data_IF_231970199400
#
_entry.id   IF_231970199400
#
_cell.length_a   1.000
_cell.length_b   1.000
_cell.length_c   1.000
_cell.angle_alpha   90.00
_cell.angle_beta   90.00
_cell.angle_gamma   90.00
#
_symmetry.space_group_name_H-M   'P 1'
#
loop_
_entity.id
_entity.type
_entity.pdbx_description
1 polymer ?
#
# COMPACT_ATOMS: atom_id res chain seq x y z
N UNK A 1 -10.07 -72.04 28.11
CA UNK A 1 -10.09 -71.22 26.92
C UNK A 1 -9.73 -69.77 26.73
N UNK A 2 -8.88 -69.38 26.94
CA UNK A 2 -7.82 -68.25 26.41
C UNK A 2 -9.09 -67.06 25.64
N UNK A 3 -9.01 -65.98 26.51
CA UNK A 3 -7.77 -65.28 26.45
C UNK A 3 -8.20 -63.73 26.95
N UNK A 4 -7.96 -63.19 28.01
CA UNK A 4 -8.31 -61.51 28.33
C UNK A 4 -7.20 -61.07 28.37
N UNK A 5 -6.29 -60.02 28.15
CA UNK A 5 -5.21 -59.85 28.28
C UNK A 5 -5.43 -58.11 28.94
N UNK A 6 -4.98 -57.83 30.52
CA UNK A 6 -4.51 -56.55 31.14
C UNK A 6 -3.25 -56.31 31.08
N UNK A 7 -2.77 -55.30 30.66
CA UNK A 7 -1.37 -54.52 30.55
C UNK A 7 -1.73 -53.33 30.22
N UNK A 8 -1.73 -52.20 31.13
CA UNK A 8 -0.61 -51.71 31.31
C UNK A 8 -0.14 -50.25 31.06
N UNK A 9 -0.35 -49.42 31.34
CA UNK A 9 0.25 -47.96 31.06
C UNK A 9 1.81 -48.06 30.60
N UNK A 10 2.50 -47.35 29.42
CA UNK A 10 3.55 -46.29 30.08
C UNK A 10 3.61 -45.41 28.77
N UNK A 11 3.29 -43.91 29.17
CA UNK A 11 3.44 -42.76 28.75
C UNK A 11 5.02 -43.02 28.02
N UNK A 12 4.67 -42.14 26.70
CA UNK A 12 5.92 -41.83 25.69
C UNK A 12 5.41 -40.18 25.87
N UNK A 13 6.40 -39.17 26.31
CA UNK A 13 6.86 -38.07 26.53
C UNK A 13 6.98 -37.87 24.59
N UNK A 14 6.49 -37.21 23.95
CA UNK A 14 6.67 -36.31 23.00
C UNK A 14 6.36 -34.68 22.89
N UNK A 15 7.59 -34.02 23.41
CA UNK A 15 7.11 -32.66 23.42
C UNK A 15 6.70 -32.45 21.78
N UNK A 16 5.73 -32.02 21.56
CA UNK A 16 5.62 -30.83 20.60
C UNK A 16 5.70 -29.36 20.99
N UNK A 17 6.86 -28.83 20.69
CA UNK A 17 7.27 -27.35 21.07
C UNK A 17 6.53 -26.45 19.79
N UNK A 18 6.73 -25.34 19.99
CA UNK A 18 6.56 -23.79 18.94
C UNK A 18 5.05 -24.21 19.22
N UNK A 19 4.31 -22.88 19.84
CA UNK A 19 3.77 -21.39 20.04
C UNK A 19 4.07 -21.33 18.22
N UNK A 20 3.09 -21.29 17.50
CA UNK A 20 2.71 -20.62 16.17
C UNK A 20 1.53 -19.48 16.70
N UNK A 21 1.19 -18.75 17.33
CA UNK A 21 0.69 -17.31 18.18
C UNK A 21 1.16 -16.60 16.62
N UNK A 22 1.42 -16.61 15.84
CA UNK A 22 1.25 -15.35 14.51
C UNK A 22 0.01 -14.82 15.13
N UNK A 23 0.17 -14.03 16.44
CA UNK A 23 -0.71 -12.71 16.59
C UNK A 23 -0.31 -12.14 15.24
N UNK A 24 -1.61 -11.93 14.63
CA UNK A 24 -1.55 -11.20 13.62
C UNK A 24 -2.42 -9.66 14.04
N UNK A 25 -1.15 -9.08 14.78
CA UNK A 25 -1.03 -7.70 15.53
C UNK A 25 -2.55 -6.99 14.32
N UNK A 26 -3.68 -6.90 14.40
CA UNK A 26 -4.40 -6.32 13.22
C UNK A 26 -3.97 -4.92 13.74
N UNK A 27 -3.06 -4.32 13.02
CA UNK A 27 -2.70 -3.08 13.37
C UNK A 27 -4.04 -2.04 13.17
N UNK A 28 -4.06 -0.94 13.43
CA UNK A 28 -5.34 -0.48 13.03
C UNK A 28 -5.81 0.07 11.79
N UNK A 29 -6.46 0.10 11.10
CA UNK A 29 -6.99 0.00 10.01
C UNK A 29 -6.64 1.67 9.28
N UNK A 30 -6.38 2.36 10.08
CA UNK A 30 -5.96 4.44 9.47
C UNK A 30 -4.41 4.74 9.99
N UNK A 31 -4.00 3.77 10.80
CA UNK A 31 -2.63 4.62 10.98
C UNK A 31 -1.59 4.55 10.63
N UNK A 32 -1.67 2.98 9.72
CA UNK A 32 -0.61 2.80 8.86
C UNK A 32 -0.78 3.28 7.74
N UNK A 33 -2.13 3.78 6.96
CA UNK A 33 -2.30 4.77 5.79
C UNK A 33 -1.77 5.98 5.42
N UNK A 34 -2.07 6.92 7.42
CA UNK A 34 -1.28 8.05 7.30
C UNK A 34 0.30 8.28 7.00
N UNK A 35 0.64 6.88 7.79
CA UNK A 35 2.10 7.11 7.66
C UNK A 35 2.76 6.51 6.68
N UNK A 36 1.84 5.19 5.67
CA UNK A 36 2.66 5.13 4.75
C UNK A 36 2.54 6.13 3.43
N UNK A 37 1.17 7.05 3.65
CA UNK A 37 1.37 8.61 2.75
C UNK A 37 2.45 9.50 3.26
N UNK A 38 2.89 9.88 4.97
CA UNK A 38 3.79 10.35 5.15
C UNK A 38 5.38 9.85 4.34
N UNK A 39 5.52 8.76 4.47
CA UNK A 39 6.79 7.73 4.02
C UNK A 39 7.03 8.25 2.48
N UNK A 40 5.57 8.09 1.61
CA UNK A 40 5.42 8.33 -0.03
C UNK A 40 6.24 10.12 -0.25
N UNK A 41 5.40 10.90 1.14
CA UNK A 41 5.75 12.07 0.69
C UNK A 41 7.38 12.62 1.12
N UNK A 42 8.15 11.85 2.12
CA UNK A 42 9.08 11.90 2.08
C UNK A 42 9.98 11.37 0.92
N UNK A 43 9.89 10.26 0.65
CA UNK A 43 10.74 9.77 -0.35
C UNK A 43 10.61 10.83 -1.20
N UNK A 44 9.42 10.84 -1.98
CA UNK A 44 8.97 11.64 -3.11
C UNK A 44 9.94 12.85 -3.06
N UNK A 45 9.74 13.99 -1.85
CA UNK A 45 10.71 14.74 -1.74
C UNK A 45 12.11 14.70 -2.02
N UNK A 46 12.86 13.50 -1.43
CA UNK A 46 14.19 13.25 -2.01
C UNK A 46 14.29 12.98 -3.15
N UNK A 47 13.74 12.05 -3.45
CA UNK A 47 14.05 11.51 -5.14
C UNK A 47 13.85 12.76 -5.76
N UNK A 48 12.90 13.83 -5.74
CA UNK A 48 12.50 14.94 -6.77
C UNK A 48 13.75 16.21 -6.27
N UNK A 49 14.34 15.95 -4.82
CA UNK A 49 15.16 17.25 -4.76
C UNK A 49 14.28 18.76 -4.63
N UNK A 50 13.06 18.39 -4.07
CA UNK A 50 12.06 19.47 -3.99
C UNK A 50 12.14 20.96 -3.19
N UNK A 51 12.28 21.67 -3.62
CA UNK A 51 12.34 23.08 -3.11
C UNK A 51 11.27 23.12 -1.58
N UNK A 52 11.37 23.81 -0.39
CA UNK A 52 10.72 24.08 0.63
C UNK A 52 9.22 24.89 -0.01
N UNK A 53 9.28 25.82 -0.95
CA UNK A 53 7.87 26.15 -1.89
C UNK A 53 6.97 24.80 -2.66
N UNK A 54 8.18 24.37 -3.47
CA UNK A 54 7.45 23.54 -4.11
C UNK A 54 7.50 21.97 -3.29
N UNK A 55 7.77 21.36 -2.16
CA UNK A 55 7.21 21.05 -1.06
C UNK A 55 5.51 21.01 -0.39
N UNK A 56 5.62 22.32 -0.30
CA UNK A 56 4.04 23.10 0.22
C UNK A 56 3.47 22.69 -0.83
N UNK A 57 3.90 23.03 -1.65
CA UNK A 57 2.61 22.88 -3.11
C UNK A 57 2.22 21.28 -3.67
N UNK A 58 3.53 20.67 -3.47
CA UNK A 58 3.64 19.43 -4.03
C UNK A 58 2.52 18.74 -3.18
N UNK A 59 2.90 18.76 -1.20
CA UNK A 59 1.74 18.26 -0.68
C UNK A 59 0.26 18.44 -0.73
N UNK A 60 0.05 19.51 -0.80
CA UNK A 60 -1.59 20.59 -1.15
C UNK A 60 -2.17 19.71 -2.66
N UNK A 61 -1.26 19.74 -3.45
CA UNK A 61 -1.79 18.88 -4.69
C UNK A 61 -1.75 17.73 -4.56
N UNK A 62 -0.95 17.00 -3.88
CA UNK A 62 -0.86 15.26 -3.60
C UNK A 62 -2.67 14.85 -2.72
N UNK A 63 -2.23 15.94 -1.81
CA UNK A 63 -4.00 15.55 -0.73
C UNK A 63 -5.26 15.65 -1.19
N UNK A 64 -5.23 16.64 -2.26
CA UNK A 64 -6.45 17.12 -3.17
C UNK A 64 -6.77 16.08 -3.89
N UNK A 65 -5.80 15.26 -4.59
CA UNK A 65 -5.77 14.05 -5.41
C UNK A 65 -5.97 13.01 -4.79
N UNK A 66 -5.60 12.98 -3.26
CA UNK A 66 -5.91 11.56 -2.37
C UNK A 66 -7.07 11.68 -1.79
N UNK A 67 -7.65 12.95 -1.98
CA UNK A 67 -9.37 13.05 -1.32
C UNK A 67 -9.79 12.37 -2.82
N UNK A 68 -9.93 13.24 -3.53
CA UNK A 68 -10.24 12.58 -5.06
C UNK A 68 -10.37 10.90 -5.24
N UNK A 69 -9.33 10.70 -5.34
CA UNK A 69 -9.41 9.40 -5.19
C UNK A 69 -9.87 8.68 -4.18
N UNK A 70 -9.92 8.88 -2.83
CA UNK A 70 -10.66 8.10 -2.02
C UNK A 70 -12.45 8.11 -2.37
N UNK A 71 -12.68 9.17 -2.19
CA UNK A 71 -13.88 9.57 -2.60
C UNK A 71 -14.43 8.49 -3.91
N UNK A 72 -13.56 8.35 -5.06
CA UNK A 72 -13.68 7.38 -6.46
C UNK A 72 -13.50 6.18 -5.69
N UNK A 73 -13.03 5.59 -4.96
CA UNK A 73 -13.02 4.42 -4.50
C UNK A 73 -14.42 3.94 -3.66
N UNK A 74 -14.69 4.65 -3.03
CA UNK A 74 -15.83 4.56 -2.15
C UNK A 74 -17.27 4.87 -2.67
N UNK A 75 -17.15 5.30 -4.07
CA UNK A 75 -18.58 5.94 -4.78
C UNK A 75 -19.29 4.53 -5.01
N UNK A 76 -20.14 4.50 -5.74
CA UNK A 76 -21.03 3.36 -6.43
C UNK A 76 -21.22 3.64 -8.00
N UNK A 77 -21.42 2.70 -8.68
CA UNK A 77 -21.08 2.27 -9.85
C UNK A 77 -20.51 1.74 -10.51
N UNK A 78 -20.07 1.39 -11.88
CA UNK A 78 -19.72 0.41 -12.60
C UNK A 78 -18.02 0.55 -12.64
N UNK A 79 -17.45 -0.30 -12.72
CA UNK A 79 -16.04 -0.60 -12.52
C UNK A 79 -15.23 0.07 -13.90
N UNK A 80 -15.70 0.00 -14.98
CA UNK A 80 -15.38 0.60 -16.34
C UNK A 80 -14.99 2.37 -16.11
N UNK A 81 -16.43 3.08 -15.77
CA UNK A 81 -16.43 4.02 -15.70
C UNK A 81 -15.41 4.40 -14.19
N UNK A 82 -15.27 4.35 -13.28
CA UNK A 82 -14.36 4.28 -12.28
C UNK A 82 -13.11 4.54 -12.60
N UNK A 83 -12.70 3.05 -13.50
CA UNK A 83 -11.33 3.07 -14.44
C UNK A 83 -10.91 4.40 -14.85
N UNK A 84 -11.95 4.81 -15.61
CA UNK A 84 -11.55 6.00 -16.55
C UNK A 84 -11.60 7.22 -16.04
N UNK A 85 -12.07 7.53 -14.66
CA UNK A 85 -12.28 8.96 -13.72
C UNK A 85 -11.02 8.49 -13.15
N UNK A 86 -10.42 7.16 -12.57
CA UNK A 86 -8.95 6.87 -12.03
C UNK A 86 -8.62 7.74 -12.70
N UNK A 87 -8.21 7.23 -14.19
CA UNK A 87 -7.22 7.87 -15.04
C UNK A 87 -7.44 8.86 -15.20
N UNK A 88 -8.31 9.87 -15.38
CA UNK A 88 -8.23 11.53 -15.62
C UNK A 88 -7.83 12.29 -14.33
N UNK A 89 -8.09 11.74 -13.25
CA UNK A 89 -7.69 12.09 -11.67
C UNK A 89 -5.86 12.23 -12.03
N UNK A 90 -5.52 11.06 -12.42
CA UNK A 90 -4.27 10.56 -12.40
C UNK A 90 -3.34 11.63 -13.30
N UNK A 91 -4.01 11.80 -14.77
CA UNK A 91 -3.90 12.74 -16.08
C UNK A 91 -4.02 14.42 -15.22
N UNK A 92 -4.78 15.02 -14.24
CA UNK A 92 -5.09 16.17 -14.25
C UNK A 92 -4.21 16.50 -12.72
N UNK A 93 -3.98 15.39 -11.69
CA UNK A 93 -2.50 14.92 -11.12
C UNK A 93 -1.30 15.57 -11.57
N UNK A 94 -1.51 14.88 -12.79
CA UNK A 94 0.61 14.81 -13.71
C UNK A 94 0.48 16.44 -14.05
N UNK A 95 -0.58 16.78 -14.45
CA UNK A 95 -0.71 18.32 -15.51
C UNK A 95 -0.97 19.30 -13.97
N UNK A 96 -1.43 19.28 -12.70
CA UNK A 96 -0.62 20.36 -11.43
C UNK A 96 0.85 20.05 -11.24
N UNK A 97 1.04 19.01 -11.14
CA UNK A 97 2.46 18.59 -10.66
C UNK A 97 3.44 19.03 -11.30
N UNK A 98 3.18 18.71 -13.14
CA UNK A 98 4.11 19.13 -14.27
C UNK A 98 4.30 21.12 -14.36
N UNK A 99 3.36 21.34 -13.68
CA UNK A 99 3.55 23.15 -13.54
C UNK A 99 4.58 23.97 -12.44
N UNK A 100 4.85 23.22 -11.43
CA UNK A 100 5.22 22.87 -9.94
C UNK A 100 6.72 22.55 -10.46
N UNK A 101 7.20 21.39 -10.88
CA UNK A 101 8.47 20.70 -11.34
C UNK A 101 8.89 21.29 -12.65
N UNK A 102 10.20 21.17 -12.41
CA UNK A 102 11.44 21.73 -13.41
C UNK A 102 10.86 20.32 -14.52
N UNK A 103 11.54 20.17 -15.63
CA UNK A 103 11.63 18.98 -16.77
C UNK A 103 12.38 17.74 -16.00
N UNK A 104 13.24 17.58 -15.43
CA UNK A 104 14.05 16.88 -15.31
C UNK A 104 13.47 16.38 -14.04
N UNK A 105 12.67 17.00 -12.77
CA UNK A 105 11.96 16.80 -11.50
C UNK A 105 10.69 16.41 -12.42
N UNK A 106 10.14 16.80 -13.17
CA UNK A 106 8.44 16.07 -13.75
C UNK A 106 8.82 14.30 -14.22
N UNK A 107 10.37 14.56 -14.94
CA UNK A 107 10.38 13.06 -15.90
C UNK A 107 10.75 12.05 -14.24
N UNK A 108 11.53 12.53 -13.37
CA UNK A 108 12.13 11.70 -12.44
C UNK A 108 10.45 11.31 -11.46
N UNK A 109 9.55 12.15 -11.27
CA UNK A 109 8.03 11.84 -11.07
C UNK A 109 7.37 11.38 -11.87
N UNK A 110 7.34 10.71 -13.21
CA UNK A 110 6.82 9.93 -13.87
C UNK A 110 7.41 8.67 -13.64
N UNK A 111 8.71 8.33 -13.29
CA UNK A 111 9.18 7.32 -12.98
C UNK A 111 8.82 6.60 -11.80
N UNK A 112 8.94 7.12 -11.11
CA UNK A 112 8.32 7.14 -9.37
C UNK A 112 6.81 6.52 -9.79
N UNK A 113 6.05 6.97 -10.64
CA UNK A 113 4.48 6.46 -10.77
C UNK A 113 4.92 4.89 -11.46
N UNK A 114 5.51 5.16 -12.52
CA UNK A 114 5.51 3.77 -13.00
C UNK A 114 6.52 2.24 -12.02
N UNK A 115 7.26 2.89 -10.95
CA UNK A 115 7.53 1.78 -10.39
C UNK A 115 6.57 1.62 -9.39
N UNK A 116 6.23 2.73 -9.13
CA UNK A 116 4.86 2.21 -7.43
C UNK A 116 3.77 1.05 -8.44
N UNK A 117 3.44 1.84 -9.89
CA UNK A 117 2.59 0.99 -10.44
C UNK A 117 2.93 -0.67 -10.59
N UNK A 118 4.15 -0.97 -11.06
CA UNK A 118 4.96 -2.31 -10.97
C UNK A 118 4.66 -2.97 -9.99
N UNK A 119 5.36 -2.14 -8.94
CA UNK A 119 5.08 -3.09 -7.49
C UNK A 119 4.09 -3.63 -7.37
N UNK A 120 2.70 -2.55 -7.55
CA UNK A 120 1.43 -2.93 -7.23
C UNK A 120 1.32 -3.92 -8.03
N UNK A 121 1.72 -4.09 -9.38
CA UNK A 121 1.38 -5.18 -10.03
C UNK A 121 1.75 -6.81 -9.07
N UNK A 122 2.68 -6.85 -8.89
CA UNK A 122 3.81 -7.47 -8.78
C UNK A 122 3.14 -8.41 -7.57
N UNK A 123 2.86 -7.41 -6.56
CA UNK A 123 1.94 -7.78 -5.48
C UNK A 123 0.82 -8.49 -5.40
N UNK A 124 0.14 -7.86 -6.80
CA UNK A 124 -1.35 -8.95 -7.19
C UNK A 124 -0.99 -9.77 -7.48
N UNK A 125 -0.19 -10.20 -8.46
CA UNK A 125 0.48 -11.94 -9.11
C UNK A 125 0.90 -12.82 -8.16
N UNK A 126 1.53 -12.40 -6.77
CA UNK A 126 1.99 -13.26 -6.34
C UNK A 126 1.12 -13.59 -4.69
N UNK A 127 0.00 -13.19 -4.83
CA UNK A 127 -1.39 -13.43 -3.98
C UNK A 127 -2.40 -13.97 -4.89
#
# INVERSE_FOLDING_TARGET
>A
MKKLKITLAATLLTVFAFNYSNAQEVKPVGADRKTEMMQQMKMDKEKLSLTKEQESQFKAISMKYGEKMKALKNAEGDRKEKFKQLKELRDAKNNEVKALLNPDQFKTYLSIQEERKAARKDNRQEK
#
